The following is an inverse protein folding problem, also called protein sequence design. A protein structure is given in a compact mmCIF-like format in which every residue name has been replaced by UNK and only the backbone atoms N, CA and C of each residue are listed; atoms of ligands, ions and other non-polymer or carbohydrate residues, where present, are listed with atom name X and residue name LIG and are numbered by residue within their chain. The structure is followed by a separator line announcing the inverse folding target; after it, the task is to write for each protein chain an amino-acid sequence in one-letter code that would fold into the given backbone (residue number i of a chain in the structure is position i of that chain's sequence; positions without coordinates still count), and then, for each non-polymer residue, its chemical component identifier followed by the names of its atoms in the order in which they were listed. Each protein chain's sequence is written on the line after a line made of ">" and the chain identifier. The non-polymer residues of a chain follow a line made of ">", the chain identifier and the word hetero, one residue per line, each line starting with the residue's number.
data_IF_529960708830
#
_entry.id   IF_529960708830
#
_cell.length_a   1.000
_cell.length_b   1.000
_cell.length_c   1.000
_cell.angle_alpha   90.00
_cell.angle_beta   90.00
_cell.angle_gamma   90.00
#
_symmetry.space_group_name_H-M   'P 1'
#
loop_
_entity.id
_entity.type
_entity.pdbx_description
1 polymer ?
#
# COMPACT_ATOMS: atom_id res chain seq x y z
N UNK A 1 -40.28 20.54 38.13
CA UNK A 1 -38.90 20.69 37.65
C UNK A 1 -38.12 19.88 36.06
N UNK A 2 -38.05 20.82 35.32
CA UNK A 2 -37.61 20.41 34.00
C UNK A 2 -36.12 19.84 34.19
N UNK A 3 -35.30 19.11 33.44
CA UNK A 3 -33.73 18.29 33.79
C UNK A 3 -33.47 17.62 33.18
N UNK A 4 -33.63 17.53 31.67
CA UNK A 4 -33.40 16.67 30.78
C UNK A 4 -32.11 16.13 31.07
N UNK A 5 -31.44 14.82 31.61
CA UNK A 5 -30.73 13.47 31.51
C UNK A 5 -29.79 13.68 29.93
N UNK A 6 -28.86 14.89 29.91
CA UNK A 6 -28.24 14.88 28.69
C UNK A 6 -27.60 13.39 28.15
N UNK A 7 -28.01 12.97 27.12
CA UNK A 7 -27.09 12.01 26.67
C UNK A 7 -25.79 12.54 25.93
N UNK A 8 -24.98 12.49 26.54
CA UNK A 8 -23.54 12.87 25.89
C UNK A 8 -23.19 11.83 25.02
N UNK A 9 -23.58 12.36 23.66
CA UNK A 9 -23.10 11.66 22.48
C UNK A 9 -21.36 12.05 22.40
N UNK A 10 -20.57 11.07 22.73
CA UNK A 10 -19.55 11.36 22.63
C UNK A 10 -19.10 10.64 21.23
N UNK A 11 -19.50 11.92 20.22
CA UNK A 11 -18.63 10.95 18.78
C UNK A 11 -17.20 11.61 18.83
N UNK A 12 -16.51 10.36 19.15
CA UNK A 12 -15.31 10.26 18.95
C UNK A 12 -14.74 10.81 17.81
N UNK A 13 -14.80 12.23 17.91
CA UNK A 13 -13.33 13.28 17.40
C UNK A 13 -12.10 12.30 16.78
N UNK A 14 -12.16 11.60 15.59
CA UNK A 14 -10.96 10.99 14.72
C UNK A 14 -9.96 11.72 14.52
N UNK A 15 -8.93 12.45 15.61
CA UNK A 15 -7.47 12.70 15.73
C UNK A 15 -7.23 12.45 13.93
N UNK A 16 -6.83 12.92 12.77
CA UNK A 16 -5.87 12.60 12.15
C UNK A 16 -4.87 12.14 12.63
N UNK A 17 -4.58 10.84 12.27
CA UNK A 17 -2.98 10.09 12.52
C UNK A 17 -1.93 10.70 11.98
N UNK A 18 -0.94 10.89 12.98
CA UNK A 18 0.33 11.09 13.26
C UNK A 18 1.27 10.20 12.56
N UNK A 19 1.24 10.11 11.65
CA UNK A 19 2.21 8.54 11.03
C UNK A 19 3.55 8.85 11.76
N UNK A 20 4.20 8.62 12.43
CA UNK A 20 5.13 8.24 13.42
C UNK A 20 6.57 7.21 13.00
N UNK A 21 7.82 6.85 12.88
CA UNK A 21 8.93 6.26 13.08
C UNK A 21 8.42 4.67 13.11
N UNK A 22 7.34 4.31 14.07
CA UNK A 22 6.95 3.07 14.27
C UNK A 22 6.11 2.41 13.21
N UNK A 23 5.96 3.49 11.86
CA UNK A 23 5.90 2.74 10.89
C UNK A 23 6.40 1.31 10.11
N UNK A 24 7.45 0.79 10.76
CA UNK A 24 8.18 -0.61 11.01
C UNK A 24 6.60 -1.47 10.56
N UNK A 25 5.56 -0.82 11.67
CA UNK A 25 4.38 -1.82 10.97
C UNK A 25 3.50 -1.88 10.03
N UNK A 26 3.58 -0.85 9.57
CA UNK A 26 2.95 -0.33 8.16
C UNK A 26 3.88 -1.56 7.16
N UNK A 27 4.50 -1.53 7.27
CA UNK A 27 5.54 -2.03 6.22
C UNK A 27 5.42 -3.70 6.28
N UNK A 28 5.38 -4.21 7.50
CA UNK A 28 5.52 -5.30 8.34
C UNK A 28 3.99 -6.11 8.19
N UNK A 29 2.87 -5.40 7.83
CA UNK A 29 1.74 -5.70 7.70
C UNK A 29 1.79 -5.91 6.27
N UNK A 30 2.41 -5.10 5.40
CA UNK A 30 2.55 -5.20 3.69
C UNK A 30 3.01 -6.14 3.42
N UNK A 31 4.36 -6.84 4.41
CA UNK A 31 4.90 -7.98 3.82
C UNK A 31 4.35 -9.32 4.90
N UNK A 32 3.50 -9.19 5.73
CA UNK A 32 2.85 -10.25 6.19
C UNK A 32 1.64 -10.62 5.28
N UNK A 33 1.36 -10.04 4.78
CA UNK A 33 -0.26 -10.04 3.91
C UNK A 33 0.51 -10.36 2.86
N UNK A 34 1.96 -10.53 2.12
CA UNK A 34 2.20 -10.26 0.89
C UNK A 34 1.40 -9.70 -0.25
N UNK A 35 1.10 -8.48 0.56
CA UNK A 35 0.31 -8.05 -1.01
C UNK A 35 0.44 -7.62 -1.79
N UNK A 36 2.02 -8.06 -2.53
CA UNK A 36 2.72 -7.90 -3.99
C UNK A 36 2.25 -8.91 -4.77
N UNK A 37 1.61 -9.99 -3.73
CA UNK A 37 1.25 -11.47 -5.00
C UNK A 37 0.34 -11.52 -5.50
N UNK A 38 -0.69 -10.22 -5.17
CA UNK A 38 -1.87 -10.50 -5.67
C UNK A 38 -1.98 -8.97 -7.11
N UNK A 39 -2.34 -9.59 -8.15
CA UNK A 39 -2.83 -8.65 -9.41
C UNK A 39 -3.37 -7.29 -9.17
N UNK A 40 -2.84 -5.96 -9.79
CA UNK A 40 -2.66 -4.99 -9.27
C UNK A 40 -4.27 -4.58 -10.38
N UNK A 41 -5.44 -4.01 -9.51
CA UNK A 41 -6.92 -3.87 -9.62
C UNK A 41 -7.59 -4.89 -9.35
N UNK A 42 -7.25 -5.71 -8.53
CA UNK A 42 -8.10 -7.36 -8.39
C UNK A 42 -8.68 -6.83 -7.26
N UNK A 43 -9.90 -7.65 -7.14
CA UNK A 43 -10.38 -7.88 -5.38
C UNK A 43 -9.99 -8.01 -4.75
N UNK A 44 -8.97 -9.21 -4.54
CA UNK A 44 -8.34 -9.52 -3.81
C UNK A 44 -7.02 -8.70 -2.97
N UNK A 45 -6.40 -7.89 -4.03
CA UNK A 45 -5.49 -7.31 -3.68
C UNK A 45 -6.09 -5.90 -3.27
N UNK A 46 -7.50 -5.53 -3.18
CA UNK A 46 -8.55 -4.40 -2.08
C UNK A 46 -8.61 -5.05 -1.02
N UNK A 47 -8.85 -6.46 -0.58
CA UNK A 47 -9.18 -6.98 0.69
C UNK A 47 -8.28 -7.77 1.51
N UNK A 48 -6.59 -7.54 0.85
CA UNK A 48 -5.63 -7.40 1.36
C UNK A 48 -5.14 -6.05 2.01
N UNK A 49 -6.02 -5.08 1.40
CA UNK A 49 -5.96 -3.70 2.22
C UNK A 49 -6.69 -3.11 3.59
N UNK A 50 -7.92 -4.27 3.05
CA UNK A 50 -8.48 -3.85 4.02
C UNK A 50 -7.98 -4.76 5.27
N UNK A 51 -7.58 -6.22 5.27
CA UNK A 51 -7.34 -6.69 6.27
C UNK A 51 -6.05 -5.85 6.61
N UNK A 52 -4.99 -5.46 6.11
CA UNK A 52 -3.64 -4.28 6.54
C UNK A 52 -4.19 -3.46 7.70
N UNK A 53 -5.38 -2.75 7.31
CA UNK A 53 -5.93 -1.52 7.51
C UNK A 53 -7.05 -2.15 9.43
N UNK A 54 -7.20 -3.41 8.60
CA UNK A 54 -8.07 -3.97 10.27
C UNK A 54 -7.09 -4.48 11.45
N UNK A 55 -6.22 -5.50 10.48
CA UNK A 55 -4.72 -5.65 11.91
C UNK A 55 -3.90 -4.20 12.59
N UNK A 56 -4.39 -3.28 11.46
CA UNK A 56 -3.68 -1.96 12.29
C UNK A 56 -4.46 -1.19 12.95
N UNK A 57 -5.80 -1.28 12.81
CA UNK A 57 -6.38 -1.33 13.61
C UNK A 57 -7.11 -1.60 15.11
N UNK A 58 -6.43 -3.21 14.87
CA UNK A 58 -6.87 -3.83 16.21
C UNK A 58 -5.26 -4.05 17.17
N UNK A 59 -4.15 -3.02 16.73
CA UNK A 59 -3.17 -2.64 17.60
C UNK A 59 -3.42 -2.04 18.21
N UNK A 60 -3.28 -2.03 20.00
CA UNK A 60 -4.04 -1.14 20.79
C UNK A 60 -2.83 -0.28 21.12
N UNK A 61 -1.81 -0.19 20.57
CA UNK A 61 -0.58 0.65 20.36
C UNK A 61 -1.13 1.55 19.67
N UNK A 62 -1.94 1.72 18.81
CA UNK A 62 -2.40 2.62 17.72
C UNK A 62 -3.88 3.20 18.06
N UNK A 63 -4.13 4.47 19.24
CA UNK A 63 -5.17 4.54 19.51
C UNK A 63 -5.90 5.15 18.65
N UNK A 64 -6.09 4.90 17.14
CA UNK A 64 -6.65 5.73 15.94
C UNK A 64 -7.71 4.35 15.26
N UNK A 65 -8.54 4.76 14.68
CA UNK A 65 -9.27 3.45 14.09
C UNK A 65 -8.57 4.28 11.96
N UNK A 66 -7.22 3.13 11.77
CA UNK A 66 -7.04 3.19 10.80
C UNK A 66 -8.14 2.69 9.37
N UNK A 67 -8.77 3.64 7.87
CA UNK A 67 -9.03 3.01 7.14
C UNK A 67 -8.25 2.42 6.04
N UNK A 68 -9.08 1.66 5.18
CA UNK A 68 -8.10 1.14 4.47
C UNK A 68 -7.67 2.40 3.13
N UNK A 69 -8.41 3.55 2.82
CA UNK A 69 -7.90 4.25 2.36
C UNK A 69 -6.95 5.44 2.88
N UNK A 70 -6.85 5.12 4.09
CA UNK A 70 -5.57 6.07 4.91
C UNK A 70 -4.36 5.16 4.86
N UNK A 71 -4.55 4.05 4.93
CA UNK A 71 -3.15 2.88 4.65
C UNK A 71 -2.89 3.05 3.10
N UNK A 72 -3.47 2.98 2.39
CA UNK A 72 -3.15 3.51 0.68
C UNK A 72 -2.28 4.81 0.53
N UNK A 73 -3.34 5.59 0.98
CA UNK A 73 -2.88 6.90 0.92
C UNK A 73 -1.59 7.33 1.38
N UNK A 74 -1.08 7.09 2.52
CA UNK A 74 0.27 7.25 3.08
C UNK A 74 1.39 6.14 2.84
N UNK A 75 0.93 4.73 2.01
CA UNK A 75 2.05 4.60 1.27
C UNK A 75 2.45 4.91 0.06
N UNK A 76 1.36 5.52 -0.34
CA UNK A 76 1.67 6.43 -2.16
C UNK A 76 2.38 7.59 -1.37
N UNK A 77 2.55 8.29 -0.11
CA UNK A 77 3.10 9.04 0.69
C UNK A 77 4.27 8.45 0.31
N UNK A 78 4.79 7.35 1.21
CA UNK A 78 6.30 6.82 1.46
C UNK A 78 6.37 6.17 0.06
N UNK A 79 6.16 5.82 -0.68
CA UNK A 79 6.71 5.34 -2.30
C UNK A 79 7.27 6.98 -3.05
N UNK A 80 6.83 7.71 -2.84
CA UNK A 80 6.73 8.72 -3.49
C UNK A 80 7.80 9.65 -2.69
N UNK A 81 8.38 9.61 -1.50
CA UNK A 81 9.23 10.26 -0.66
C UNK A 81 10.26 9.24 -1.17
N UNK A 82 10.62 8.33 -0.88
CA UNK A 82 11.57 7.05 -1.14
C UNK A 82 12.47 7.22 -2.39
N UNK A 83 11.42 7.51 -3.46
CA UNK A 83 11.34 7.65 -4.99
C UNK A 83 12.81 9.26 -5.05
N UNK A 84 11.88 10.17 -3.98
CA UNK A 84 12.14 11.48 -4.13
C UNK A 84 13.64 11.57 -3.67
N UNK A 85 13.93 10.73 -2.43
CA UNK A 85 15.43 10.69 -1.68
C UNK A 85 16.41 9.73 -2.83
N UNK A 86 16.02 9.13 -3.31
CA UNK A 86 17.13 8.22 -4.15
C UNK A 86 17.28 8.96 -5.47
N UNK A 87 16.56 9.97 -5.94
CA UNK A 87 16.23 11.22 -6.98
C UNK A 87 17.45 12.00 -6.39
N UNK A 88 17.47 12.88 -5.33
CA UNK A 88 18.30 13.79 -4.84
C UNK A 88 19.42 13.08 -4.48
N UNK A 89 19.50 11.86 -4.10
CA UNK A 89 21.03 11.28 -4.01
C UNK A 89 21.93 11.25 -4.98
N UNK A 90 21.26 10.70 -6.79
CA UNK A 90 21.93 10.83 -7.61
C UNK A 90 22.05 11.69 -7.84
N UNK A 91 21.07 13.04 -7.70
CA UNK A 91 21.23 14.68 -8.54
C UNK A 91 22.25 15.31 -8.00
N UNK A 92 22.58 15.23 -6.41
CA UNK A 92 23.31 15.64 -5.45
C UNK A 92 25.18 14.95 -5.05
N UNK A 93 24.97 13.62 -5.76
CA UNK A 93 26.09 12.86 -6.20
C UNK A 93 26.56 12.41 -4.35
N UNK A 94 25.68 13.07 -3.35
CA UNK A 94 26.28 12.31 -1.94
C UNK A 94 25.41 11.09 -1.50
N UNK A 95 25.57 10.30 -0.98
CA UNK A 95 24.81 8.94 -0.42
C UNK A 95 24.15 9.66 0.94
N UNK A 96 22.94 9.49 0.48
CA UNK A 96 21.57 10.18 1.76
C UNK A 96 21.80 9.15 2.43
N UNK A 97 22.06 8.64 4.08
CA UNK A 97 22.18 8.30 5.06
C UNK A 97 20.56 7.16 5.08
N UNK A 98 20.57 6.14 4.12
CA UNK A 98 19.24 4.78 3.81
C UNK A 98 19.32 4.27 5.02
N UNK A 99 18.06 4.52 5.90
CA UNK A 99 17.77 3.59 7.32
C UNK A 99 17.45 2.60 6.65
N UNK A 100 17.30 1.58 7.87
CA UNK A 100 16.58 -0.39 7.57
C UNK A 100 14.92 0.10 6.65
N UNK A 101 14.34 1.14 7.16
CA UNK A 101 13.28 1.73 7.21
C UNK A 101 13.44 1.94 4.98
N UNK A 102 13.98 2.54 4.71
CA UNK A 102 13.58 3.50 3.21
C UNK A 102 14.80 1.87 2.36
N UNK A 103 15.20 1.29 3.11
CA UNK A 103 15.41 -0.33 2.35
C UNK A 103 14.68 -0.98 2.17
N UNK A 104 13.83 -1.75 3.90
CA UNK A 104 12.35 -2.45 3.31
C UNK A 104 11.08 -1.81 2.81
N UNK A 105 11.12 -0.04 2.47
CA UNK A 105 10.53 0.13 1.18
C UNK A 105 10.69 0.07 -0.09
N UNK A 106 12.37 0.63 -0.23
CA UNK A 106 12.18 0.10 -1.81
C UNK A 106 12.03 -1.60 -1.83
N UNK A 107 12.16 -2.45 -1.22
CA UNK A 107 11.91 -3.55 -1.62
C UNK A 107 10.92 -3.70 -1.54
N UNK A 108 10.04 -3.53 -0.88
CA UNK A 108 8.32 -3.98 -0.93
C UNK A 108 7.92 -3.23 -2.74
N UNK A 109 8.81 -1.49 -2.74
CA UNK A 109 8.32 -1.20 -3.95
C UNK A 109 8.51 -2.38 -5.45
N UNK A 110 9.57 -2.66 -4.75
CA UNK A 110 10.64 -3.44 -6.36
C UNK A 110 9.58 -4.67 -6.10
N UNK A 111 9.32 -5.66 -5.33
CA UNK A 111 8.49 -6.64 -5.08
C UNK A 111 6.92 -6.39 -5.89
N UNK A 112 6.76 -5.01 -5.73
CA UNK A 112 4.77 -4.54 -6.20
C UNK A 112 5.24 -4.60 -7.91
N UNK A 113 6.50 -3.62 -8.18
CA UNK A 113 6.83 -3.54 -9.64
C UNK A 113 7.08 -4.79 -10.18
N UNK A 114 7.89 -5.69 -9.66
CA UNK A 114 7.83 -6.89 -10.10
C UNK A 114 7.03 -7.94 -10.96
N UNK A 115 6.19 -7.92 -9.80
CA UNK A 115 4.80 -8.81 -9.77
C UNK A 115 3.56 -8.35 -10.79
N UNK A 116 3.59 -6.53 -11.56
CA UNK A 116 2.63 -5.92 -11.69
C UNK A 116 3.46 -5.69 -13.19
N UNK A 117 4.47 -6.23 -13.46
CA UNK A 117 5.67 -6.21 -14.66
C UNK A 117 5.07 -8.03 -15.69
N UNK A 118 5.24 -8.77 -14.36
CA UNK A 118 4.72 -10.13 -14.79
C UNK A 118 3.38 -10.61 -14.97
N UNK A 119 2.18 -9.70 -14.11
CA UNK A 119 1.11 -9.76 -14.65
C UNK A 119 1.09 -9.03 -16.47
N UNK A 120 1.64 -7.79 -16.04
CA UNK A 120 0.97 -7.72 -17.93
C UNK A 120 1.76 -8.60 -18.82
N UNK A 121 3.07 -8.84 -18.86
CA UNK A 121 3.81 -9.89 -19.73
C UNK A 121 2.69 -10.99 -19.68
N UNK A 122 1.94 -11.98 -18.96
CA UNK A 122 1.36 -12.76 -18.93
C UNK A 122 -0.08 -12.37 -20.11
N UNK A 123 -0.83 -11.37 -19.52
CA UNK A 123 -1.64 -10.65 -20.55
C UNK A 123 -1.29 -10.29 -21.64
N UNK A 124 -0.49 -9.89 -21.74
CA UNK A 124 0.51 -9.30 -23.31
C UNK A 124 0.11 -10.57 -24.41
N UNK A 125 1.23 -12.04 -23.65
CA UNK A 125 1.16 -13.41 -24.39
C UNK A 125 0.42 -13.92 -24.59
N UNK A 126 -0.94 -13.67 -24.16
CA UNK A 126 -2.06 -13.96 -23.85
C UNK A 126 -2.69 -13.66 -25.25
N UNK A 127 -2.55 -12.16 -25.21
CA UNK A 127 -3.15 -11.80 -26.44
C UNK A 127 -2.76 -12.17 -27.54
N UNK A 128 -1.42 -12.04 -27.52
CA UNK A 128 -0.60 -12.52 -28.81
C UNK A 128 -0.72 -13.99 -29.52
N UNK A 129 -1.81 -15.14 -28.44
CA UNK A 129 -1.62 -16.45 -29.09
C UNK A 129 -3.04 -16.18 -29.79
N UNK A 130 -4.23 -15.10 -30.01
CA UNK A 130 -5.20 -15.11 -30.54
C UNK A 130 -5.75 -14.89 -31.99
N UNK A 131 -4.49 -14.23 -32.50
CA UNK A 131 -4.23 -13.77 -33.83
C UNK A 131 -3.36 -14.95 -34.80
N UNK A 132 -4.04 -16.13 -35.06
CA UNK A 132 -3.56 -17.11 -35.78
C UNK A 132 -4.29 -17.95 -36.39
N UNK A 133 -5.23 -17.98 -37.45
CA UNK A 133 -6.08 -18.86 -37.86
C UNK A 133 -6.78 -18.17 -38.53
N UNK A 134 -6.58 -17.69 -39.48
CA UNK A 134 -7.45 -17.50 -41.27
C UNK A 134 -6.67 -18.26 -42.28
N UNK A 135 -6.29 -19.57 -42.10
CA UNK A 135 -5.75 -20.28 -43.81
C UNK A 135 -7.04 -20.31 -44.25
N UNK A 136 -7.79 -19.62 -45.47
CA UNK A 136 -8.68 -20.02 -46.15
C UNK A 136 -7.50 -20.24 -47.94
N UNK A 137 -7.11 -21.32 -47.72
CA UNK A 137 -7.03 -21.86 -49.27
C UNK A 137 -8.27 -22.33 -50.05
N UNK A 138 -7.61 -22.63 -51.14
CA UNK A 138 -9.04 -22.74 -52.36
C UNK A 138 -9.42 -21.66 -53.09
#
# INVERSE_FOLDING_TARGET
>A
MEGSKKKTNIKSVKRPMVWSDQHNMLLQEIYLSESWKYKRGSKPRGQVWERISESLSKLESTRFTVNQKSVCDHYIMLEKEQKNKIREEKASGIALQHTPFDDSMTDIIEQFKERDAEDQQLESEKKGKGRGRDCKGS
#
